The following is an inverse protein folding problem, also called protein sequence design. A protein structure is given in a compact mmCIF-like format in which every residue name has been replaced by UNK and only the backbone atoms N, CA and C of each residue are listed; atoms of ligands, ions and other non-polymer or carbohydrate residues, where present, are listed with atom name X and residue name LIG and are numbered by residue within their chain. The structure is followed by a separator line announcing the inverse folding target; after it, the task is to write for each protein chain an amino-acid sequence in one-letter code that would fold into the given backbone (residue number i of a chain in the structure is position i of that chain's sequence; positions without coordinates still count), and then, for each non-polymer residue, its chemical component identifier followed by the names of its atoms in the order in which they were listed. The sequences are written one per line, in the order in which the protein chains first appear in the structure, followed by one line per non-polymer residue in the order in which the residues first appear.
data_IF_820911641671
#
_entry.id   IF_820911641671
#
_cell.length_a   1.000
_cell.length_b   1.000
_cell.length_c   1.000
_cell.angle_alpha   90.00
_cell.angle_beta   90.00
_cell.angle_gamma   90.00
#
_symmetry.space_group_name_H-M   'P 1'
#
loop_
_entity.id
_entity.type
_entity.pdbx_description
1 polymer ?
#
# COMPACT_ATOMS: atom_id res chain seq x y z
N UNK A 1 14.79 23.60 10.61
CA UNK A 1 13.81 22.73 10.54
C UNK A 1 13.58 21.68 9.30
N UNK A 2 13.40 22.77 8.27
CA UNK A 2 13.28 21.93 6.95
C UNK A 2 14.48 20.57 6.50
N UNK A 3 15.94 21.29 6.46
CA UNK A 3 16.74 20.68 6.66
C UNK A 3 16.79 18.81 7.06
N UNK A 4 16.48 19.44 8.53
CA UNK A 4 16.15 17.88 9.86
C UNK A 4 15.80 17.38 9.26
N UNK A 5 14.24 17.57 8.98
CA UNK A 5 13.40 16.42 8.13
C UNK A 5 13.73 15.92 7.02
N UNK A 6 14.58 16.52 6.34
CA UNK A 6 14.96 16.17 4.71
C UNK A 6 16.51 14.99 5.13
N UNK A 7 17.11 15.50 6.03
CA UNK A 7 18.19 14.43 6.66
C UNK A 7 17.82 12.81 7.18
N UNK A 8 17.01 13.37 7.93
CA UNK A 8 16.07 12.34 8.95
C UNK A 8 15.22 11.32 7.20
N UNK A 9 14.91 12.00 6.68
CA UNK A 9 13.83 11.21 5.54
C UNK A 9 15.32 10.36 4.59
N UNK A 10 16.20 11.11 4.21
CA UNK A 10 17.65 10.43 3.29
C UNK A 10 18.35 9.51 4.14
N UNK A 11 18.43 9.82 5.32
CA UNK A 11 19.12 8.13 6.20
C UNK A 11 18.25 6.74 6.02
N UNK A 12 16.65 7.27 6.46
CA UNK A 12 15.65 5.94 6.65
C UNK A 12 15.55 5.65 5.20
N UNK A 13 15.38 6.45 3.96
CA UNK A 13 15.38 5.84 2.60
C UNK A 13 16.29 5.00 2.20
N UNK A 14 17.56 5.62 2.62
CA UNK A 14 19.08 4.86 2.64
C UNK A 14 18.87 3.42 3.13
N UNK A 15 18.69 3.30 4.29
CA UNK A 15 18.50 2.00 5.24
C UNK A 15 17.78 1.46 4.73
N UNK A 16 16.62 1.84 4.51
CA UNK A 16 14.94 0.87 3.54
C UNK A 16 15.65 0.57 2.60
N UNK A 17 16.23 1.31 1.20
CA UNK A 17 16.68 0.86 0.05
C UNK A 17 17.91 0.07 0.45
N UNK A 18 18.95 0.18 0.96
CA UNK A 18 20.12 -0.34 1.49
C UNK A 18 20.29 -2.17 2.05
N UNK A 19 18.80 -2.11 2.75
CA UNK A 19 18.54 -3.43 3.47
C UNK A 19 17.47 -4.34 2.34
N UNK A 20 17.05 -3.65 1.45
CA UNK A 20 16.21 -4.31 0.08
C UNK A 20 17.73 -4.61 -0.82
N UNK A 21 18.43 -4.42 -1.12
CA UNK A 21 19.35 -4.12 -2.20
C UNK A 21 20.44 -5.29 -1.69
N UNK A 22 20.67 -5.18 -0.35
CA UNK A 22 21.53 -6.39 0.66
C UNK A 22 20.79 -7.80 0.25
N UNK A 23 19.77 -7.42 0.59
CA UNK A 23 18.43 -9.06 -0.11
C UNK A 23 18.50 -9.24 -1.27
N UNK A 24 18.73 -8.54 -2.33
CA UNK A 24 18.80 -8.83 -3.83
C UNK A 24 20.51 -9.44 -4.22
N UNK A 25 21.56 -8.64 -3.26
CA UNK A 25 22.97 -9.32 -3.71
C UNK A 25 22.85 -10.50 -2.73
N UNK A 26 22.50 -10.95 -1.77
CA UNK A 26 22.49 -12.45 -1.53
C UNK A 26 22.06 -13.65 -2.05
N UNK A 27 20.74 -12.60 -2.71
CA UNK A 27 20.09 -13.98 -3.63
C UNK A 27 19.00 -13.13 -4.64
N UNK A 28 19.70 -12.87 -5.42
CA UNK A 28 19.49 -12.27 -6.90
C UNK A 28 18.17 -12.87 -7.44
N UNK A 29 17.03 -12.25 -7.32
CA UNK A 29 15.41 -13.42 -8.00
C UNK A 29 14.90 -11.58 -8.75
N UNK A 30 14.23 -11.87 -9.66
CA UNK A 30 13.67 -10.70 -10.36
C UNK A 30 12.42 -10.81 -8.83
N UNK A 31 12.01 -11.18 -8.35
CA UNK A 31 11.07 -10.86 -7.33
C UNK A 31 11.35 -9.74 -6.35
N UNK A 32 12.92 -10.32 -5.72
CA UNK A 32 13.53 -8.72 -4.78
C UNK A 32 14.06 -8.00 -5.88
N UNK A 33 14.20 -7.98 -7.05
CA UNK A 33 14.51 -6.54 -7.84
C UNK A 33 13.13 -5.64 -7.69
N UNK A 34 11.78 -6.19 -8.12
CA UNK A 34 10.56 -5.62 -7.87
C UNK A 34 10.40 -5.08 -6.59
N UNK A 35 11.08 -5.53 -5.45
CA UNK A 35 10.87 -5.32 -4.46
C UNK A 35 11.55 -3.62 -3.60
N UNK A 36 12.97 -3.44 -4.48
CA UNK A 36 13.59 -2.57 -4.65
C UNK A 36 12.26 -1.19 -5.19
N UNK A 37 11.36 -1.25 -5.78
CA UNK A 37 10.28 -0.78 -6.51
C UNK A 37 9.19 0.26 -4.97
N UNK A 38 9.27 -0.46 -3.88
CA UNK A 38 8.38 -0.48 -2.80
C UNK A 38 9.07 0.92 -1.73
N UNK A 39 10.33 0.75 -1.61
CA UNK A 39 11.15 1.76 -0.96
C UNK A 39 11.19 2.84 -1.42
N UNK A 40 11.38 2.68 -2.80
CA UNK A 40 11.81 3.78 -3.83
C UNK A 40 10.77 4.23 -4.30
N UNK A 41 9.71 3.77 -3.79
CA UNK A 41 7.92 4.52 -4.33
C UNK A 41 7.83 5.23 -2.54
N UNK A 42 8.03 4.69 -1.45
CA UNK A 42 7.90 5.15 -0.14
C UNK A 42 8.76 6.61 -0.49
N UNK A 43 9.96 6.28 -0.91
CA UNK A 43 10.58 7.30 -0.45
C UNK A 43 10.60 8.61 -1.43
N UNK A 44 10.19 8.45 -2.52
CA UNK A 44 9.64 9.59 -3.14
C UNK A 44 8.24 10.22 -2.82
N UNK A 45 7.15 9.47 -2.23
CA UNK A 45 6.12 9.86 -1.58
C UNK A 45 6.13 10.95 -0.17
N UNK A 46 7.00 10.09 0.53
CA UNK A 46 7.61 11.10 1.75
C UNK A 46 8.23 12.39 1.40
N UNK A 47 9.55 12.59 0.48
CA UNK A 47 9.78 13.43 0.03
C UNK A 47 9.22 14.51 -0.76
N UNK A 48 8.02 14.51 -1.46
CA UNK A 48 7.21 15.65 -2.14
C UNK A 48 6.18 15.78 -0.84
N UNK A 49 5.98 15.15 0.16
CA UNK A 49 4.74 15.65 1.29
C UNK A 49 5.65 16.67 2.01
N UNK A 50 7.32 16.12 2.37
CA UNK A 50 7.76 17.01 3.50
C UNK A 50 8.29 18.37 2.29
N UNK A 51 8.28 18.17 1.30
CA UNK A 51 8.50 19.25 0.08
C UNK A 51 6.76 20.55 0.12
N UNK A 52 5.64 19.58 0.15
CA UNK A 52 4.33 20.16 0.36
C UNK A 52 4.30 20.54 1.61
N UNK A 53 4.77 20.23 2.73
CA UNK A 53 4.58 20.70 4.20
C UNK A 53 5.38 21.66 4.37
N UNK A 54 6.59 22.26 3.54
CA UNK A 54 7.29 23.26 3.55
C UNK A 54 7.36 24.83 3.01
N UNK A 55 6.35 24.21 2.22
CA UNK A 55 5.60 25.37 1.34
C UNK A 55 4.97 26.53 2.13
N UNK A 56 5.31 27.74 2.01
CA UNK A 56 4.57 29.25 2.79
C UNK A 56 3.00 29.41 2.60
N UNK A 57 2.35 29.17 3.78
CA UNK A 57 1.17 28.98 3.48
C UNK A 57 0.27 30.27 3.04
N UNK A 58 0.94 30.85 2.21
CA UNK A 58 0.29 32.62 1.68
C UNK A 58 0.40 31.93 -0.27
N UNK A 59 0.82 30.83 -0.47
CA UNK A 59 0.58 29.98 -1.54
C UNK A 59 0.05 29.26 -1.59
N UNK A 60 -1.56 29.34 -0.67
CA UNK A 60 -2.56 27.95 -0.08
C UNK A 60 -3.50 28.67 -1.41
N UNK A 61 -3.85 28.74 -2.53
CA UNK A 61 -4.81 28.48 -3.69
C UNK A 61 -5.28 27.33 -3.18
N UNK A 62 -6.50 26.60 -4.08
CA UNK A 62 -7.18 25.86 -3.50
C UNK A 62 -6.46 24.19 -4.44
N UNK A 63 -5.18 24.73 -4.55
CA UNK A 63 -4.11 23.32 -4.70
C UNK A 63 -2.87 22.63 -3.72
N UNK A 64 -4.18 22.47 -2.48
CA UNK A 64 -3.66 21.11 -1.31
C UNK A 64 -3.04 19.64 -2.25
N UNK A 65 -1.89 19.80 -2.72
CA UNK A 65 -0.96 18.42 -3.22
C UNK A 65 -0.95 17.55 -1.87
N UNK A 66 -0.65 17.93 -0.53
CA UNK A 66 -0.92 17.36 0.71
C UNK A 66 -1.44 15.82 0.64
N UNK A 67 -2.75 16.40 0.22
CA UNK A 67 -3.69 15.03 0.71
C UNK A 67 -3.58 14.05 -0.95
N UNK A 68 -3.21 14.78 -1.81
CA UNK A 68 -2.61 13.87 -3.14
C UNK A 68 -1.33 12.61 -2.86
N UNK A 69 -0.36 13.06 -2.22
CA UNK A 69 0.63 12.54 -1.89
C UNK A 69 0.64 11.48 -0.33
N UNK A 70 -0.54 12.02 0.36
CA UNK A 70 -1.11 10.74 1.18
C UNK A 70 -1.91 9.91 0.52
N UNK A 71 -2.75 10.14 -0.29
CA UNK A 71 -3.14 9.07 -0.80
C UNK A 71 -2.33 8.36 -1.76
N UNK A 72 -1.57 8.33 -1.97
CA UNK A 72 -0.15 7.47 -3.13
C UNK A 72 0.51 6.80 -1.93
N UNK A 73 0.60 7.51 -1.12
CA UNK A 73 1.49 6.69 0.12
C UNK A 73 0.59 5.80 0.98
N UNK A 74 -0.56 5.80 0.85
CA UNK A 74 -1.95 4.89 1.16
C UNK A 74 -2.12 3.71 0.55
N UNK A 75 -1.97 3.45 -0.77
CA UNK A 75 -2.25 3.05 -2.51
C UNK A 75 -1.56 1.44 -2.39
N UNK A 76 -0.31 1.52 -1.49
CA UNK A 76 -0.04 0.08 -1.44
C UNK A 76 -0.56 -0.55 -0.50
N UNK A 77 -1.28 0.22 0.95
CA UNK A 77 -1.52 -0.42 1.53
C UNK A 77 -2.98 -1.06 1.98
N UNK A 78 -3.52 -0.40 0.80
CA UNK A 78 -5.10 -1.53 -0.45
C UNK A 78 -4.92 -2.36 -0.67
N UNK A 79 -3.41 -2.94 -1.21
CA UNK A 79 -3.13 -4.48 -1.36
C UNK A 79 -2.53 -5.23 -0.70
N UNK A 80 -2.30 -4.89 0.91
CA UNK A 80 -2.40 -5.58 1.88
C UNK A 80 -3.33 -6.68 1.43
N UNK A 81 -4.97 -6.36 2.24
CA UNK A 81 -5.55 -7.66 2.21
C UNK A 81 -5.67 -8.84 0.71
N UNK A 82 -5.28 -8.04 -0.19
CA UNK A 82 -4.75 -8.46 -1.24
C UNK A 82 -4.16 -10.22 -1.06
N UNK A 83 -3.20 -9.68 -0.32
CA UNK A 83 -2.06 -10.49 -0.30
C UNK A 83 -2.32 -11.60 0.72
N UNK A 84 -3.15 -11.12 1.73
CA UNK A 84 -3.55 -12.57 2.67
C UNK A 84 -4.61 -13.26 2.32
N UNK A 85 -5.29 -12.86 1.04
CA UNK A 85 -6.55 -13.96 0.46
C UNK A 85 -5.62 -14.50 -0.48
N UNK A 86 -4.28 -14.42 -1.24
CA UNK A 86 -3.35 -15.02 -1.65
C UNK A 86 -3.06 -15.97 -0.93
N UNK A 87 -2.25 -15.71 0.55
CA UNK A 87 -1.57 -17.17 1.51
C UNK A 87 -2.91 -17.62 2.03
N UNK A 88 -4.16 -16.96 2.04
CA UNK A 88 -5.42 -18.08 2.21
C UNK A 88 -5.30 -19.19 1.23
N UNK A 89 -5.78 -18.52 0.06
CA UNK A 89 -5.55 -19.35 -1.12
C UNK A 89 -4.69 -20.15 -1.19
N UNK A 90 -3.42 -20.36 -1.49
CA UNK A 90 -2.29 -21.24 -1.48
C UNK A 90 -2.76 -22.41 -0.02
N UNK A 91 -3.05 -21.91 1.21
CA UNK A 91 -3.31 -23.16 2.03
C UNK A 91 -4.71 -23.66 1.59
N UNK A 92 -5.39 -23.42 0.31
CA UNK A 92 -5.96 -24.23 0.10
C UNK A 92 -7.49 -24.70 0.93
N UNK A 93 -7.79 -23.55 1.61
CA UNK A 93 -8.94 -23.28 2.52
C UNK A 93 -9.07 -22.08 3.20
N UNK A 94 -10.09 -20.84 2.59
CA UNK A 94 -10.97 -20.15 3.28
C UNK A 94 -11.76 -20.78 4.29
N UNK A 95 -11.57 -21.92 4.64
CA UNK A 95 -11.74 -22.67 5.81
C UNK A 95 -11.25 -22.40 7.01
N UNK A 96 -12.02 -22.19 8.78
CA UNK A 96 -11.62 -22.36 9.74
C UNK A 96 -10.36 -23.14 10.03
N UNK A 97 -9.10 -22.49 9.71
CA UNK A 97 -7.80 -23.49 10.52
C UNK A 97 -7.54 -22.48 11.86
N UNK A 98 -8.09 -23.16 12.88
CA UNK A 98 -7.58 -22.22 14.17
C UNK A 98 -6.27 -22.23 14.52
N UNK A 99 -5.76 -21.12 13.98
CA UNK A 99 -4.58 -20.83 14.09
C UNK A 99 -4.13 -19.34 14.59
N UNK A 100 -4.56 -19.54 15.60
CA UNK A 100 -4.46 -18.81 17.08
C UNK A 100 -4.37 -17.29 17.16
N UNK A 101 -4.98 -16.35 15.87
CA UNK A 101 -5.45 -15.07 15.66
C UNK A 101 -6.81 -14.75 15.06
N UNK A 102 -7.84 -15.49 16.16
CA UNK A 102 -9.28 -15.82 16.19
C UNK A 102 -10.12 -14.21 15.94
N UNK A 103 -9.18 -13.35 17.41
CA UNK A 103 -9.60 -12.14 17.47
C UNK A 103 -9.63 -10.78 16.07
N UNK A 104 -8.65 -10.90 15.66
CA UNK A 104 -8.69 -9.87 14.47
C UNK A 104 -9.58 -9.84 12.81
N UNK A 105 -9.92 -11.48 12.89
CA UNK A 105 -10.68 -11.53 11.67
C UNK A 105 -12.02 -12.27 11.54
N UNK A 106 -12.49 -12.10 12.90
CA UNK A 106 -13.56 -12.60 13.22
C UNK A 106 -15.03 -12.16 11.96
N UNK A 107 -14.86 -10.73 11.80
CA UNK A 107 -15.77 -10.73 10.55
C UNK A 107 -15.68 -10.67 9.01
N UNK A 108 -14.53 -10.68 8.56
CA UNK A 108 -13.78 -11.59 7.75
C UNK A 108 -13.62 -12.26 6.88
N UNK A 109 -13.94 -13.77 8.10
CA UNK A 109 -13.63 -14.85 7.72
C UNK A 109 -14.95 -15.38 7.16
N UNK A 110 -16.14 -15.16 8.14
CA UNK A 110 -17.69 -15.51 7.49
C UNK A 110 -18.42 -14.68 6.06
N UNK A 111 -17.50 -13.51 6.08
CA UNK A 111 -17.50 -13.07 4.60
C UNK A 111 -16.95 -14.02 3.26
N UNK A 112 -15.99 -14.04 3.71
CA UNK A 112 -15.04 -14.77 2.55
C UNK A 112 -15.63 -16.05 2.37
N UNK A 113 -16.04 -16.58 3.02
CA UNK A 113 -16.61 -18.13 3.61
C UNK A 113 -17.73 -17.97 2.38
N UNK A 114 -18.64 -16.97 3.03
CA UNK A 114 -20.07 -16.94 2.04
C UNK A 114 -19.80 -16.88 0.32
N UNK A 115 -18.60 -15.44 0.25
CA UNK A 115 -18.20 -15.47 -0.68
C UNK A 115 -17.83 -16.68 -1.72
N UNK A 116 -16.72 -17.32 -1.19
CA UNK A 116 -16.26 -18.51 -1.74
C UNK A 116 -17.49 -19.69 -2.39
N UNK A 117 -19.25 -19.32 -1.25
CA UNK A 117 -19.86 -20.21 -1.71
C UNK A 117 -21.12 -20.22 -3.15
N UNK A 118 -20.88 -18.37 -2.97
CA UNK A 118 -21.65 -18.10 -3.91
C UNK A 118 -20.67 -18.01 -5.60
N UNK A 119 -19.49 -17.82 -5.61
CA UNK A 119 -18.49 -17.83 -7.15
C UNK A 119 -17.47 -18.57 -7.24
N UNK A 120 -17.80 -19.16 -5.78
CA UNK A 120 -16.26 -20.71 -6.03
C UNK A 120 -15.18 -19.98 -5.37
N UNK A 121 -14.57 -20.97 -5.53
CA UNK A 121 -13.22 -21.06 -5.20
C UNK A 121 -12.16 -19.56 -5.08
N UNK A 122 -12.14 -19.30 -6.64
CA UNK A 122 -11.47 -18.06 -7.06
C UNK A 122 -12.55 -16.66 -6.42
N UNK A 123 -13.47 -16.49 -6.22
CA UNK A 123 -14.33 -15.76 -6.23
C UNK A 123 -13.98 -14.70 -4.87
N UNK A 124 -13.33 -14.97 -3.72
CA UNK A 124 -13.22 -14.10 -2.79
C UNK A 124 -11.78 -13.30 -2.80
N UNK A 125 -10.81 -13.85 -3.96
CA UNK A 125 -9.88 -13.33 -4.50
C UNK A 125 -10.19 -12.28 -5.43
N UNK A 126 -11.30 -12.43 -6.46
CA UNK A 126 -11.58 -11.48 -7.45
C UNK A 126 -12.49 -10.64 -6.92
N UNK A 127 -13.04 -10.40 -5.96
CA UNK A 127 -14.18 -9.29 -5.21
C UNK A 127 -12.64 -9.02 -4.58
N UNK A 128 -12.14 -9.25 -3.80
CA UNK A 128 -10.68 -8.12 -2.63
C UNK A 128 -9.83 -7.36 -4.30
N UNK A 129 -9.41 -8.35 -5.05
CA UNK A 129 -8.84 -7.34 -6.60
C UNK A 129 -10.21 -6.56 -6.88
N UNK A 130 -11.48 -6.60 -7.01
CA UNK A 130 -12.03 -5.56 -7.50
C UNK A 130 -11.85 -4.48 -6.64
N UNK A 131 -12.36 -5.30 -5.47
CA UNK A 131 -12.31 -3.61 -4.06
C UNK A 131 -10.99 -2.71 -4.34
N UNK A 132 -9.61 -3.85 -3.99
CA UNK A 132 -8.53 -3.20 -4.00
C UNK A 132 -8.27 -2.35 -4.82
N UNK A 133 -8.53 -2.99 -6.40
CA UNK A 133 -8.59 -1.77 -7.64
C UNK A 133 -9.48 -0.41 -7.60
N UNK A 134 -10.90 -0.81 -7.10
CA UNK A 134 -11.53 0.33 -6.91
C UNK A 134 -11.25 1.60 -5.80
N UNK A 135 -10.98 0.64 -4.65
CA UNK A 135 -10.24 1.90 -3.94
C UNK A 135 -9.47 2.70 -4.67
N UNK A 136 -8.37 1.82 -5.25
CA UNK A 136 -7.37 2.50 -5.58
C UNK A 136 -7.09 3.25 -6.73
N UNK A 137 -8.26 3.22 -7.24
CA UNK A 137 -8.95 4.27 -8.97
C UNK A 137 -9.57 5.09 -7.62
N UNK A 138 -10.24 5.23 -7.16
CA UNK A 138 -11.54 5.97 -6.20
C UNK A 138 -10.27 6.98 -5.73
N UNK A 139 -9.23 6.49 -4.89
CA UNK A 139 -8.12 7.18 -4.26
C UNK A 139 -7.47 8.13 -5.50
N UNK A 140 -7.41 7.69 -6.75
CA UNK A 140 -6.92 8.40 -7.74
C UNK A 140 -7.85 9.52 -8.62
N UNK A 141 -9.06 9.26 -8.09
CA UNK A 141 -9.87 10.01 -8.43
C UNK A 141 -9.99 11.15 -7.84
N UNK A 142 -10.40 10.64 -6.81
CA UNK A 142 -10.12 12.00 -5.59
C UNK A 142 -9.05 12.84 -5.66
N UNK A 143 -7.77 12.03 -5.93
CA UNK A 143 -6.75 12.88 -5.82
C UNK A 143 -6.57 13.31 -7.04
N UNK A 144 -7.25 12.94 -8.32
CA UNK A 144 -7.27 14.11 -9.84
C UNK A 144 -8.45 15.38 -9.52
N UNK A 145 -9.75 14.88 -8.87
CA UNK A 145 -10.39 16.08 -8.24
C UNK A 145 -9.91 17.09 -7.34
N UNK A 146 -8.76 16.91 -6.97
CA UNK A 146 -7.58 17.58 -6.04
C UNK A 146 -7.03 18.64 -6.80
N UNK A 147 -7.00 18.64 -8.11
CA UNK A 147 -6.58 19.26 -9.19
C UNK A 147 -7.49 20.21 -10.09
N UNK A 148 -7.97 21.44 -9.55
CA UNK A 148 -8.31 21.84 -10.16
C UNK A 148 -7.42 23.17 -11.59
N UNK A 149 -8.16 22.83 -12.72
CA UNK A 149 -7.85 23.16 -14.41
C UNK A 149 -7.37 24.48 -13.81
#
# INVERSE_FOLDING_TARGET
MKSFFLIVWALLSLTATGFVARELWIAPSWINALALLLPAYYSLCFFQLIRAAFRPWGLLGPRRRGGFWVCLLLLPLCLWPLRSAYEIWQAGAYGLRDDGDEARLMIVRPLLAWLQELVGYLGPMLVLVAAGVGMALLLLRLSRGQVVR
#
